data_IF_792801169391
#
_entry.id   IF_792801169391
#
_cell.length_a   1.000
_cell.length_b   1.000
_cell.length_c   1.000
_cell.angle_alpha   90.00
_cell.angle_beta   90.00
_cell.angle_gamma   90.00
#
_symmetry.space_group_name_H-M   'P 1'
#
loop_
_entity.id
_entity.type
_entity.pdbx_description
1 polymer ?
#
# COMPACT_ATOMS: atom_id res chain seq x y z
N UNK A 1 23.31 21.49 -1.49
CA UNK A 1 23.40 19.93 -2.49
C UNK A 1 23.74 19.61 -3.66
N UNK A 2 24.44 18.87 -3.54
CA UNK A 2 25.12 18.19 -5.20
C UNK A 2 23.95 17.71 -6.31
N UNK A 3 23.59 18.11 -6.94
CA UNK A 3 22.98 17.24 -7.97
C UNK A 3 23.29 16.05 -8.56
N UNK A 4 22.20 15.13 -8.57
CA UNK A 4 22.16 13.83 -9.03
C UNK A 4 21.76 13.80 -10.48
N UNK A 5 22.86 13.04 -11.11
CA UNK A 5 21.80 12.65 -12.73
C UNK A 5 20.75 12.22 -12.60
N UNK A 6 19.98 11.67 -13.35
CA UNK A 6 18.85 10.40 -13.44
C UNK A 6 19.20 9.08 -12.87
N UNK A 7 20.27 8.70 -13.39
CA UNK A 7 20.88 6.96 -13.23
C UNK A 7 20.97 7.17 -11.91
N UNK A 8 21.99 8.45 -11.06
CA UNK A 8 22.46 8.31 -9.90
C UNK A 8 20.86 8.88 -8.62
N UNK A 9 20.42 9.06 -9.43
CA UNK A 9 19.17 9.12 -8.48
C UNK A 9 18.11 8.20 -8.37
N UNK A 10 18.54 7.44 -9.42
CA UNK A 10 17.61 5.97 -9.58
C UNK A 10 18.51 5.24 -8.66
N UNK A 11 19.47 4.92 -8.88
CA UNK A 11 20.38 4.12 -8.08
C UNK A 11 20.26 4.11 -6.60
N UNK A 12 20.31 5.69 -5.92
CA UNK A 12 19.73 5.96 -4.69
C UNK A 12 18.65 5.20 -3.91
N UNK A 13 17.62 5.49 -5.31
CA UNK A 13 15.99 5.12 -4.95
C UNK A 13 16.01 3.69 -4.46
N UNK A 14 16.60 2.62 -5.55
CA UNK A 14 16.85 1.38 -5.31
C UNK A 14 17.64 0.84 -3.74
N UNK A 15 18.32 2.19 -3.75
CA UNK A 15 19.86 1.79 -2.46
C UNK A 15 19.03 1.79 -0.90
N UNK A 16 17.67 2.53 -1.39
CA UNK A 16 16.54 2.88 0.00
C UNK A 16 15.77 1.42 0.21
N UNK A 17 15.58 0.98 -1.44
CA UNK A 17 14.73 -0.29 -1.65
C UNK A 17 15.42 -1.64 -0.91
N UNK A 18 16.78 -1.82 -1.32
CA UNK A 18 17.06 -2.75 -1.05
C UNK A 18 18.05 -2.93 0.52
N UNK A 19 17.57 -1.46 1.20
CA UNK A 19 18.02 -1.38 2.94
C UNK A 19 16.16 -2.06 3.73
N UNK A 20 15.33 -1.94 2.88
CA UNK A 20 13.77 -2.34 3.47
C UNK A 20 14.15 -3.91 3.77
N UNK A 21 14.12 -3.71 5.20
CA UNK A 21 13.88 -5.01 5.90
C UNK A 21 12.38 -4.87 6.75
N UNK A 22 11.20 -5.68 5.89
CA UNK A 22 10.45 -5.64 6.97
C UNK A 22 10.22 -6.64 8.21
N UNK A 23 10.58 -5.77 9.70
CA UNK A 23 11.11 -7.10 11.17
C UNK A 23 9.90 -8.20 10.82
N UNK A 24 8.71 -7.90 10.63
CA UNK A 24 7.94 -9.16 10.68
C UNK A 24 8.16 -10.67 9.50
N UNK A 25 8.44 -9.99 8.74
CA UNK A 25 8.76 -11.05 7.70
C UNK A 25 9.09 -12.55 7.66
N UNK A 26 10.52 -12.18 8.50
CA UNK A 26 10.92 -13.74 9.40
C UNK A 26 9.32 -14.53 9.78
N UNK A 27 8.88 -13.73 10.67
CA UNK A 27 7.73 -13.95 11.27
C UNK A 27 6.46 -14.49 10.58
N UNK A 28 6.28 -14.01 9.48
CA UNK A 28 4.98 -14.32 8.37
C UNK A 28 4.96 -15.31 7.62
N UNK A 29 6.55 -15.54 7.20
CA UNK A 29 7.13 -16.82 6.60
C UNK A 29 7.66 -18.26 7.17
N UNK A 30 7.76 -17.79 8.25
CA UNK A 30 8.25 -19.22 9.39
C UNK A 30 7.11 -19.70 9.61
N UNK A 31 7.51 -21.00 10.48
CA UNK A 31 6.43 -21.71 10.89
C UNK A 31 5.75 -21.62 12.32
N UNK A 32 6.20 -20.14 12.39
CA UNK A 32 5.88 -19.92 14.45
C UNK A 32 4.40 -19.12 14.73
N UNK A 33 4.07 -18.65 13.27
CA UNK A 33 3.12 -17.46 13.50
C UNK A 33 1.68 -18.65 13.70
N UNK A 34 0.86 -18.03 14.25
CA UNK A 34 -0.86 -19.10 14.65
C UNK A 34 -1.62 -18.65 14.02
N UNK A 35 -2.66 -18.95 12.94
CA UNK A 35 -3.95 -18.60 12.61
C UNK A 35 -4.27 -17.27 13.29
N UNK A 36 -4.86 -17.54 14.12
CA UNK A 36 -5.36 -16.18 15.00
C UNK A 36 -4.34 -15.29 14.76
N UNK A 37 -3.18 -14.65 14.83
CA UNK A 37 -2.38 -14.01 14.87
C UNK A 37 -2.29 -13.03 13.07
N UNK A 38 -2.32 -14.39 12.47
CA UNK A 38 -2.43 -14.23 11.01
C UNK A 38 -3.37 -13.44 10.92
N UNK A 39 -4.60 -13.90 11.29
CA UNK A 39 -6.02 -13.24 11.09
C UNK A 39 -6.11 -11.75 11.48
N UNK A 40 -5.51 -11.39 12.74
CA UNK A 40 -5.31 -10.31 13.06
C UNK A 40 -4.48 -9.08 12.01
N UNK A 41 -2.99 -9.33 11.93
CA UNK A 41 -2.23 -9.01 10.87
C UNK A 41 -3.23 -8.39 9.49
N UNK A 42 -3.68 -9.60 9.21
CA UNK A 42 -4.66 -9.20 7.86
C UNK A 42 -5.78 -8.34 7.66
N UNK A 43 -6.59 -8.62 8.94
CA UNK A 43 -7.61 -7.25 9.41
C UNK A 43 -6.88 -5.97 9.24
N UNK A 44 -5.65 -5.65 10.09
CA UNK A 44 -5.30 -4.60 10.04
C UNK A 44 -4.68 -4.03 8.79
N UNK A 45 -3.67 -4.74 8.16
CA UNK A 45 -3.25 -4.78 6.72
C UNK A 45 -4.30 -4.44 6.05
N UNK A 46 -5.42 -4.98 5.87
CA UNK A 46 -6.67 -4.58 4.78
C UNK A 46 -6.91 -3.08 4.63
N UNK A 47 -7.71 -2.58 6.44
CA UNK A 47 -7.76 -1.34 6.92
C UNK A 47 -6.62 -0.72 6.55
N UNK A 48 -5.53 -0.31 7.04
CA UNK A 48 -4.64 -0.03 6.97
C UNK A 48 -4.53 0.88 5.48
N UNK A 49 -4.56 0.09 4.67
CA UNK A 49 -4.20 0.40 3.01
C UNK A 49 -4.38 -0.60 2.14
N UNK A 50 -4.60 -1.84 2.25
CA UNK A 50 -5.06 -2.64 1.09
C UNK A 50 -7.05 -2.05 0.12
N UNK A 51 -7.35 -1.78 1.29
CA UNK A 51 -8.72 -1.20 0.66
C UNK A 51 -9.05 -0.05 0.81
N UNK A 52 -7.86 0.95 1.19
CA UNK A 52 -7.96 2.47 0.90
C UNK A 52 -6.69 2.95 0.09
N UNK A 53 -6.04 1.99 -0.92
CA UNK A 53 -4.74 1.93 -1.48
C UNK A 53 -5.23 3.08 -3.00
N UNK A 54 -6.00 2.99 -3.54
CA UNK A 54 -6.97 3.72 -4.45
C UNK A 54 -7.29 5.08 -4.19
N UNK A 55 -8.10 5.33 -2.41
CA UNK A 55 -8.25 6.71 -2.16
C UNK A 55 -6.62 7.44 -1.30
N UNK A 56 -6.08 7.01 -1.13
CA UNK A 56 -4.83 7.13 -0.92
C UNK A 56 -4.28 8.22 -2.14
N UNK A 57 -3.82 6.89 -3.49
CA UNK A 57 -3.69 7.16 -4.49
C UNK A 57 -4.65 8.04 -4.78
N UNK A 58 -5.85 8.80 -4.53
CA UNK A 58 -6.87 9.55 -5.37
C UNK A 58 -6.52 11.37 -4.81
N UNK A 59 -6.23 10.82 -3.27
CA UNK A 59 -5.63 12.23 -2.63
C UNK A 59 -4.21 12.35 -3.40
N UNK A 60 -3.14 12.03 -3.70
CA UNK A 60 -1.78 12.57 -4.10
C UNK A 60 -2.63 13.02 -5.95
N UNK A 61 -3.50 12.39 -6.42
CA UNK A 61 -4.07 12.62 -8.06
C UNK A 61 -5.20 14.19 -7.36
N UNK A 62 -5.16 14.68 -6.85
CA UNK A 62 -6.03 15.99 -5.91
C UNK A 62 -5.10 17.01 -6.55
N UNK A 63 -3.29 16.77 -5.46
CA UNK A 63 -2.47 17.50 -5.66
C UNK A 63 -2.16 18.24 -7.01
N UNK A 64 -2.79 17.99 -8.27
CA UNK A 64 -2.20 18.29 -9.39
C UNK A 64 -1.17 18.17 -10.30
N UNK A 65 -0.97 16.64 -9.61
CA UNK A 65 0.81 16.62 -10.53
C UNK A 65 0.70 16.84 -11.57
N UNK A 66 1.92 16.72 -12.30
CA UNK A 66 2.07 16.83 -14.09
C UNK A 66 1.42 16.36 -14.83
N UNK A 67 1.03 16.05 -15.99
CA UNK A 67 0.35 15.22 -16.73
C UNK A 67 0.18 14.19 -16.91
N UNK A 68 1.62 13.88 -17.22
CA UNK A 68 2.02 12.41 -17.20
C UNK A 68 1.53 11.60 -15.86
N UNK A 69 1.92 12.34 -14.51
CA UNK A 69 1.92 11.40 -13.35
C UNK A 69 0.45 11.43 -13.05
N UNK A 70 -0.74 12.32 -13.74
CA UNK A 70 -1.88 12.41 -13.70
C UNK A 70 -2.82 11.39 -14.67
N UNK A 71 -2.26 11.05 -15.52
CA UNK A 71 -2.70 9.54 -16.57
C UNK A 71 -1.65 8.71 -15.43
N UNK A 72 -0.90 8.46 -15.44
CA UNK A 72 -0.65 7.14 -14.74
C UNK A 72 -1.35 6.87 -13.27
N UNK A 73 -1.67 8.03 -12.40
CA UNK A 73 -2.21 7.72 -11.17
C UNK A 73 -3.87 7.05 -11.41
N UNK A 74 -3.91 7.59 -12.49
CA UNK A 74 -5.58 7.70 -12.84
C UNK A 74 -5.64 6.03 -13.38
N UNK A 75 -4.75 5.39 -13.97
CA UNK A 75 -5.02 4.10 -14.63
C UNK A 75 -4.39 2.94 -13.20
N UNK A 76 -3.68 3.55 -12.03
CA UNK A 76 -3.60 2.86 -11.70
C UNK A 76 -4.84 2.62 -10.54
N UNK A 77 -5.46 4.01 -10.30
CA UNK A 77 -6.81 3.91 -9.62
C UNK A 77 -7.70 3.00 -10.11
N UNK A 78 -8.04 3.40 -11.43
CA UNK A 78 -8.68 2.45 -12.13
C UNK A 78 -8.45 1.02 -12.18
N UNK A 79 -7.49 0.36 -12.26
CA UNK A 79 -6.88 -1.13 -12.21
C UNK A 79 -7.33 -1.43 -10.49
N UNK A 80 -6.95 -0.60 -9.37
CA UNK A 80 -7.02 -1.12 -8.16
C UNK A 80 -9.20 -1.27 -7.71
N UNK A 81 -9.58 -0.14 -8.39
CA UNK A 81 -11.29 -0.04 -8.12
C UNK A 81 -11.48 -1.22 -8.66
N UNK A 82 -11.32 -1.32 -10.01
CA UNK A 82 -11.96 -1.96 -10.88
C UNK A 82 -11.73 -3.69 -11.03
N UNK A 83 -10.27 -3.85 -11.24
CA UNK A 83 -9.58 -4.87 -11.95
C UNK A 83 -9.44 -4.94 -13.48
N UNK A 84 -9.67 -3.69 -14.20
CA UNK A 84 -10.27 -4.37 -15.45
C UNK A 84 -9.01 -3.95 -16.51
N UNK A 85 -7.95 -4.29 -15.95
CA UNK A 85 -6.34 -4.66 -17.04
C UNK A 85 -6.29 -6.02 -16.44
N UNK A 86 -6.21 -6.28 -15.54
CA UNK A 86 -6.04 -8.03 -14.89
C UNK A 86 -6.86 -8.87 -14.50
N UNK A 87 -7.05 -9.00 -13.23
CA UNK A 87 -8.59 -10.67 -13.26
C UNK A 87 -9.66 -10.37 -12.96
N UNK A 88 -9.93 -8.71 -13.13
CA UNK A 88 -11.37 -8.07 -13.22
C UNK A 88 -12.19 -7.92 -11.98
N UNK A 89 -10.97 -8.30 -11.41
CA UNK A 89 -11.93 -7.65 -9.58
C UNK A 89 -11.24 -6.75 -8.95
N UNK A 90 -11.67 -5.87 -8.32
CA UNK A 90 -10.60 -4.95 -7.32
C UNK A 90 -9.89 -5.65 -6.67
N UNK A 91 -8.65 -5.06 -6.39
CA UNK A 91 -7.52 -5.57 -5.20
C UNK A 91 -7.76 -5.90 -3.96
N UNK A 92 -8.70 -4.55 -3.49
CA UNK A 92 -9.16 -5.22 -1.97
C UNK A 92 -9.89 -6.04 -1.83
N UNK A 93 -10.98 -7.03 -3.15
CA UNK A 93 -11.73 -7.89 -3.07
C UNK A 93 -11.20 -9.48 -3.95
N UNK A 94 -9.79 -9.11 -4.20
CA UNK A 94 -8.82 -10.13 -4.55
C UNK A 94 -8.26 -10.43 -3.38
N UNK A 95 -7.80 -9.41 -2.72
CA UNK A 95 -7.46 -9.86 -1.09
C UNK A 95 -8.56 -10.72 -0.25
N UNK A 96 -9.55 -10.21 -0.07
CA UNK A 96 -10.45 -10.88 0.93
C UNK A 96 -10.55 -12.27 -0.01
N UNK A 97 -10.75 -12.61 -1.24
CA UNK A 97 -10.88 -13.82 -1.67
C UNK A 97 -9.25 -14.46 -1.21
N UNK A 98 -8.59 -14.48 -1.22
CA UNK A 98 -7.24 -14.43 -0.76
C UNK A 98 -7.74 -15.22 1.36
N UNK A 99 -8.39 -14.41 1.71
CA UNK A 99 -8.53 -14.19 3.05
C UNK A 99 -9.73 -15.14 3.20
N UNK A 100 -10.40 -15.53 2.68
CA UNK A 100 -11.66 -16.88 2.54
C UNK A 100 -10.65 -17.86 1.98
N UNK A 101 -9.71 -17.88 1.27
CA UNK A 101 -8.91 -19.72 0.93
C UNK A 101 -8.19 -19.83 2.38
N UNK A 102 -8.11 -18.76 3.04
CA UNK A 102 -7.16 -19.41 4.21
C UNK A 102 -8.07 -19.59 5.53
N UNK A 103 -9.14 -19.77 5.02
CA UNK A 103 -10.20 -20.13 6.29
C UNK A 103 -10.61 -18.71 7.15
N UNK A 104 -10.26 -17.45 6.62
CA UNK A 104 -10.61 -16.13 7.61
C UNK A 104 -12.21 -15.71 7.18
N UNK A 105 -13.19 -15.62 7.67
CA UNK A 105 -14.26 -14.97 7.65
C UNK A 105 -14.41 -13.11 7.30
N UNK A 106 -14.72 -13.18 5.92
CA UNK A 106 -14.81 -12.35 5.25
C UNK A 106 -15.74 -11.22 5.76
N UNK A 107 -16.42 -11.22 6.78
CA UNK A 107 -17.53 -10.42 6.69
C UNK A 107 -16.69 -9.56 8.47
N UNK A 108 -15.39 -10.33 8.76
CA UNK A 108 -14.74 -9.63 9.91
C UNK A 108 -13.86 -8.65 9.77
N UNK A 109 -13.50 -8.48 8.02
CA UNK A 109 -13.03 -7.37 7.52
C UNK A 109 -13.65 -6.21 7.31
N UNK A 110 -14.95 -6.18 7.60
CA UNK A 110 -16.09 -4.90 7.61
C UNK A 110 -15.44 -3.76 8.35
N UNK A 111 -15.63 -4.13 10.02
CA UNK A 111 -15.70 -3.04 10.80
C UNK A 111 -14.58 -3.48 11.55
N UNK A 112 -13.19 -3.64 11.21
CA UNK A 112 -11.83 -3.83 11.65
C UNK A 112 -11.82 -2.29 12.97
N UNK A 113 -11.19 -2.85 14.15
CA UNK A 113 -10.80 -2.09 15.12
C UNK A 113 -9.31 -1.84 14.98
N UNK A 114 -8.78 -0.44 14.46
CA UNK A 114 -7.20 -0.95 14.64
C UNK A 114 -6.91 -0.60 15.55
N UNK A 115 -5.12 -1.44 15.91
CA UNK A 115 -4.36 -1.38 16.67
C UNK A 115 -4.03 -0.12 16.83
N UNK A 116 -3.33 0.64 17.98
CA UNK A 116 -2.96 2.31 18.51
C UNK A 116 -1.65 2.14 16.81
N UNK A 117 -1.08 1.32 16.81
CA UNK A 117 0.56 1.52 15.69
C UNK A 117 -0.07 1.36 14.17
N UNK A 118 -1.37 0.58 13.72
CA UNK A 118 -1.70 0.34 12.78
C UNK A 118 -2.65 1.48 12.56
N UNK A 119 -3.31 2.02 13.69
CA UNK A 119 -4.05 3.66 13.60
C UNK A 119 -2.85 4.94 13.10
N UNK A 120 -1.94 5.07 14.05
CA UNK A 120 -0.86 6.21 13.65
C UNK A 120 -0.53 5.69 12.49
N UNK A 121 0.03 4.69 11.37
CA UNK A 121 0.71 4.41 10.52
C UNK A 121 -0.01 4.88 9.18
N UNK A 122 -1.83 4.39 9.65
CA UNK A 122 -2.80 4.69 8.64
C UNK A 122 -2.75 6.46 8.74
N UNK A 123 -2.92 7.32 9.95
CA UNK A 123 -2.77 8.71 9.86
C UNK A 123 -1.52 9.18 9.31
N UNK A 124 -0.52 8.64 9.34
CA UNK A 124 0.38 9.09 8.63
C UNK A 124 0.54 8.91 7.33
N UNK A 125 -0.02 7.73 6.52
CA UNK A 125 0.18 7.35 5.10
C UNK A 125 -1.06 8.80 4.92
N UNK A 126 -2.15 8.77 5.33
CA UNK A 126 -3.56 9.99 5.20
C UNK A 126 -2.40 11.15 5.00
N UNK A 127 -1.49 11.66 6.05
CA UNK A 127 -1.07 13.08 6.45
C UNK A 127 -0.14 13.19 4.76
N UNK A 128 0.83 11.72 4.71
CA UNK A 128 2.15 12.28 3.77
C UNK A 128 1.07 12.52 2.31
N UNK A 129 -0.26 11.96 1.65
CA UNK A 129 -1.02 11.57 0.89
C UNK A 129 -1.44 13.43 0.71
N UNK A 130 -2.13 14.05 1.89
CA UNK A 130 -2.84 15.12 1.76
C UNK A 130 -1.78 16.19 1.62
N UNK A 131 -0.73 16.59 2.45
CA UNK A 131 -0.06 17.15 2.89
C UNK A 131 1.32 17.48 2.29
N UNK A 132 2.15 16.40 1.91
CA UNK A 132 3.47 16.31 1.30
C UNK A 132 3.46 16.70 0.06
N UNK A 133 4.43 17.01 -0.47
CA UNK A 133 4.49 17.55 -2.24
C UNK A 133 3.84 15.90 -2.79
N UNK A 134 3.21 16.52 -4.13
CA UNK A 134 2.40 14.60 -4.77
C UNK A 134 3.69 13.75 -5.10
N UNK A 135 4.68 14.01 -5.42
CA UNK A 135 6.00 13.51 -6.00
C UNK A 135 5.94 12.39 -4.38
N UNK A 136 6.19 12.82 -3.30
CA UNK A 136 6.51 12.09 -1.94
C UNK A 136 5.72 11.46 -1.55
N UNK A 137 4.25 11.54 -1.92
CA UNK A 137 3.22 11.00 -1.42
C UNK A 137 2.91 9.70 -2.36
N UNK A 138 2.91 9.66 -3.96
CA UNK A 138 3.22 8.95 -5.23
C UNK A 138 4.44 8.06 -4.55
N UNK A 139 5.66 8.57 -4.04
CA UNK A 139 6.86 7.61 -3.71
C UNK A 139 6.60 6.86 -2.89
N UNK A 140 6.15 7.16 -1.82
CA UNK A 140 5.59 6.37 -0.80
C UNK A 140 4.67 5.37 -1.06
N UNK A 141 3.54 5.54 -1.90
CA UNK A 141 2.79 4.43 -2.45
C UNK A 141 3.18 3.28 -3.20
N UNK A 142 4.02 4.24 -4.31
CA UNK A 142 4.49 3.23 -5.25
C UNK A 142 5.76 2.33 -4.70
N UNK A 143 6.76 3.36 -4.44
CA UNK A 143 8.08 2.70 -4.16
C UNK A 143 8.31 1.83 -2.31
N UNK A 144 7.36 3.17 -1.44
CA UNK A 144 7.43 2.09 -0.15
C UNK A 144 6.48 1.22 0.19
N UNK A 145 4.91 1.40 -0.07
CA UNK A 145 3.88 0.51 -0.19
C UNK A 145 4.16 -1.12 -1.21
N UNK A 146 4.03 -0.66 -2.34
CA UNK A 146 3.97 -1.46 -3.41
C UNK A 146 5.82 -2.26 -3.35
N UNK A 147 6.70 -1.47 -3.18
CA UNK A 147 8.23 -1.75 -3.85
C UNK A 147 8.65 -2.83 -3.34
N UNK A 148 8.81 -3.95 -3.35
CA UNK A 148 9.61 -4.91 -2.27
C UNK A 148 11.29 -5.21 -3.19
#
# INVERSE_FOLDING_TARGET
MRKLSPEQFRDRIFDVLRRKHHWATPFLEGSTITKEKLNIYFHQEYVVYVRDFSVLLAQVLGKNPPWEARRLLATIIYEEETGGFSLGHPHQELFLHMMNGLGFDRAGFRDVELLASSRGYREWLNQICQEEEWSVGAAVLSIFIKGT
#
